data_IF_668520700208
#
_entry.id   IF_668520700208
#
_cell.length_a   1.000
_cell.length_b   1.000
_cell.length_c   1.000
_cell.angle_alpha   90.00
_cell.angle_beta   90.00
_cell.angle_gamma   90.00
#
_symmetry.space_group_name_H-M   'P 1'
#
loop_
_entity.id
_entity.type
_entity.pdbx_description
1 polymer ?
#
# COMPACT_ATOMS: atom_id res chain seq x y z
N UNK A 1 -49.64 13.68 12.74
CA UNK A 1 -48.70 15.01 13.14
C UNK A 1 -48.72 16.01 11.65
N UNK A 2 -49.50 16.89 11.63
CA UNK A 2 -49.68 18.28 12.73
C UNK A 2 -48.38 19.19 12.15
N UNK A 3 -49.14 19.95 10.77
CA UNK A 3 -48.39 20.71 10.30
C UNK A 3 -46.87 21.48 11.22
N UNK A 4 -45.78 20.63 10.34
CA UNK A 4 -44.60 20.11 10.65
C UNK A 4 -44.14 21.64 9.60
N UNK A 5 -43.14 22.83 10.73
CA UNK A 5 -42.29 23.78 9.91
C UNK A 5 -41.44 23.05 8.83
N UNK A 6 -41.62 23.28 7.61
CA UNK A 6 -41.10 22.71 6.44
C UNK A 6 -39.41 23.27 5.86
N UNK A 7 -39.31 24.66 6.95
CA UNK A 7 -37.98 25.20 6.62
C UNK A 7 -37.20 24.28 7.52
N UNK A 8 -37.41 24.26 8.82
CA UNK A 8 -36.80 23.38 9.74
C UNK A 8 -36.86 22.12 9.25
N UNK A 9 -37.13 21.37 8.45
CA UNK A 9 -37.12 19.70 7.70
C UNK A 9 -36.29 20.28 6.46
N UNK A 10 -36.97 21.32 5.78
CA UNK A 10 -35.39 21.49 4.49
C UNK A 10 -33.83 21.71 5.66
N UNK A 11 -33.59 23.01 6.40
CA UNK A 11 -32.75 23.02 7.15
C UNK A 11 -32.00 21.64 7.44
N UNK A 12 -32.48 20.63 8.59
CA UNK A 12 -32.03 19.73 8.91
C UNK A 12 -31.67 18.63 7.43
N UNK A 13 -32.21 18.39 6.87
CA UNK A 13 -32.07 17.93 5.41
C UNK A 13 -30.81 18.18 4.92
N UNK A 14 -30.58 19.38 5.02
CA UNK A 14 -29.43 20.07 3.87
C UNK A 14 -28.24 19.71 4.57
N UNK A 15 -28.70 20.00 6.56
CA UNK A 15 -27.37 19.59 7.15
C UNK A 15 -26.98 18.10 7.33
N UNK A 16 -27.83 17.10 7.15
CA UNK A 16 -27.89 15.48 7.02
C UNK A 16 -26.67 15.61 5.48
N UNK A 17 -27.52 16.19 4.33
CA UNK A 17 -26.63 16.01 3.27
C UNK A 17 -24.96 16.42 3.34
N UNK A 18 -24.70 17.95 3.86
CA UNK A 18 -23.09 18.12 4.04
C UNK A 18 -22.48 17.75 5.03
N UNK A 19 -23.38 16.82 5.64
CA UNK A 19 -22.68 15.85 6.71
C UNK A 19 -22.35 14.33 5.94
N UNK A 20 -23.16 14.09 4.87
CA UNK A 20 -22.90 12.95 4.12
C UNK A 20 -21.53 13.50 3.06
N UNK A 21 -21.63 15.04 2.34
CA UNK A 21 -20.05 15.13 1.51
C UNK A 21 -19.33 14.85 2.28
N UNK A 22 -19.55 15.84 3.70
CA UNK A 22 -18.08 15.57 4.44
C UNK A 22 -17.44 13.97 5.08
N UNK A 23 -18.22 13.25 4.99
CA UNK A 23 -17.93 11.99 5.77
C UNK A 23 -17.09 10.83 4.17
N UNK A 24 -18.11 10.71 2.87
CA UNK A 24 -17.69 10.62 1.71
C UNK A 24 -16.29 11.03 1.45
N UNK A 25 -15.85 12.80 1.24
CA UNK A 25 -14.66 13.32 1.40
C UNK A 25 -13.64 12.37 2.16
N UNK A 26 -13.74 12.26 3.31
CA UNK A 26 -12.61 11.55 4.33
C UNK A 26 -12.41 10.26 3.87
N UNK A 27 -13.54 9.58 3.69
CA UNK A 27 -13.41 8.15 2.84
C UNK A 27 -12.76 7.96 1.67
N UNK A 28 -12.73 9.42 0.78
CA UNK A 28 -12.15 9.28 -0.72
C UNK A 28 -10.61 9.48 -0.53
N UNK A 29 -10.01 10.27 0.63
CA UNK A 29 -9.15 10.43 0.71
C UNK A 29 -8.32 9.09 1.24
N UNK A 30 -9.26 8.49 2.82
CA UNK A 30 -8.54 6.93 3.07
C UNK A 30 -7.86 6.18 1.80
N UNK A 31 -9.63 6.19 0.81
CA UNK A 31 -9.07 5.14 -0.34
C UNK A 31 -8.13 5.24 -1.40
N UNK A 32 -7.95 6.58 -1.13
CA UNK A 32 -6.78 7.17 -2.49
C UNK A 32 -5.37 6.63 -1.61
N UNK A 33 -5.26 6.66 -0.24
CA UNK A 33 -3.92 6.35 -0.19
C UNK A 33 -3.86 4.91 0.21
N UNK A 34 -4.66 3.89 0.21
CA UNK A 34 -5.00 2.68 0.18
C UNK A 34 -4.50 2.15 -1.01
N UNK A 35 -4.74 2.68 -2.23
CA UNK A 35 -4.89 2.10 -3.99
C UNK A 35 -3.54 2.79 -4.00
N UNK A 36 -2.54 3.88 -3.16
CA UNK A 36 -1.28 4.12 -3.61
C UNK A 36 -0.29 3.02 -2.58
N UNK A 37 -1.09 2.36 -1.70
CA UNK A 37 -0.15 2.12 -0.70
C UNK A 37 -0.35 0.16 -1.65
N UNK A 38 -0.67 -0.24 -2.73
CA UNK A 38 -0.80 -1.30 -3.45
C UNK A 38 -1.86 -2.17 -2.83
N UNK A 39 -2.43 -1.88 -1.71
CA UNK A 39 -3.91 -2.91 -1.36
C UNK A 39 -4.80 -2.68 -2.05
N UNK A 40 -5.08 -3.11 -3.18
CA UNK A 40 -5.89 -3.12 -4.35
C UNK A 40 -6.46 -4.78 -4.06
N UNK A 41 -7.99 -4.61 -4.35
CA UNK A 41 -8.64 -5.48 -4.29
C UNK A 41 -8.83 -6.50 -5.81
N UNK A 42 -8.58 -7.93 -5.87
CA UNK A 42 -8.41 -8.52 -6.39
C UNK A 42 -7.03 -8.78 -7.19
N UNK A 43 -6.20 -7.75 -6.50
CA UNK A 43 -4.52 -9.02 -6.40
C UNK A 43 -4.70 -10.23 -6.18
N UNK A 44 -4.40 -11.14 -7.03
CA UNK A 44 -4.34 -12.28 -6.99
C UNK A 44 -3.38 -13.25 -5.79
N UNK A 45 -3.71 -14.03 -4.79
CA UNK A 45 -3.28 -14.76 -3.95
C UNK A 45 -1.77 -14.74 -4.40
N UNK A 46 -0.66 -13.92 -2.97
CA UNK A 46 0.50 -14.06 -3.65
C UNK A 46 1.09 -15.28 -3.83
N UNK A 47 1.38 -15.43 -4.72
CA UNK A 47 2.28 -17.00 -4.98
C UNK A 47 3.26 -17.44 -4.16
N UNK A 48 3.59 -18.32 -3.72
CA UNK A 48 5.13 -18.56 -3.43
C UNK A 48 6.28 -17.95 -4.20
N UNK A 49 5.99 -17.72 -5.59
CA UNK A 49 7.18 -17.06 -6.46
C UNK A 49 6.95 -15.34 -6.46
N UNK A 50 5.99 -14.84 -6.22
CA UNK A 50 5.81 -13.59 -5.95
C UNK A 50 6.15 -13.14 -4.98
N UNK A 51 6.15 -14.05 -3.74
CA UNK A 51 6.76 -13.13 -2.38
C UNK A 51 8.29 -13.95 -2.25
N UNK A 52 8.88 -14.78 -2.82
CA UNK A 52 10.20 -15.16 -3.42
C UNK A 52 10.18 -13.62 -4.19
N UNK A 53 10.23 -13.64 -5.12
CA UNK A 53 10.26 -12.27 -6.15
C UNK A 53 10.28 -10.53 -5.27
N UNK A 54 9.44 -10.81 -4.47
CA UNK A 54 9.22 -9.62 -3.93
C UNK A 54 10.78 -9.11 -2.69
N UNK A 55 10.88 -10.73 -2.12
CA UNK A 55 12.00 -10.57 -1.40
C UNK A 55 13.43 -10.39 -1.82
N UNK A 56 13.28 -10.74 -3.46
CA UNK A 56 14.41 -10.97 -4.22
C UNK A 56 14.72 -8.88 -4.18
N UNK A 57 13.67 -8.35 -4.90
CA UNK A 57 13.26 -6.82 -4.86
C UNK A 57 13.96 -6.07 -4.08
N UNK A 58 13.52 -6.37 -2.93
CA UNK A 58 13.67 -5.50 -1.64
C UNK A 58 15.12 -6.06 -0.84
N UNK A 59 15.66 -6.69 -1.90
CA UNK A 59 17.40 -6.79 -1.30
C UNK A 59 17.94 -6.43 -1.95
N UNK A 60 18.03 -6.67 -3.51
CA UNK A 60 18.10 -5.82 -4.69
C UNK A 60 18.65 -4.45 -4.47
N UNK A 61 17.02 -3.99 -4.03
CA UNK A 61 16.91 -2.36 -3.65
C UNK A 61 17.81 -2.18 -2.11
N UNK A 62 18.24 -2.67 -1.37
CA UNK A 62 19.09 -2.66 -0.18
C UNK A 62 20.31 -2.55 -0.95
N UNK A 63 20.94 -3.55 -1.38
CA UNK A 63 22.22 -3.85 -1.80
C UNK A 63 22.38 -2.53 -2.89
N UNK A 64 21.61 -2.28 -3.88
CA UNK A 64 21.65 -0.96 -4.42
C UNK A 64 22.04 0.04 -3.81
N UNK A 65 21.18 0.85 -2.93
CA UNK A 65 21.10 1.42 -2.38
C UNK A 65 22.33 1.88 -1.36
N UNK A 66 23.04 0.87 -0.88
CA UNK A 66 24.51 0.79 -0.30
C UNK A 66 25.62 0.96 -0.93
N UNK A 67 25.63 0.79 -2.19
CA UNK A 67 26.82 0.35 -3.55
C UNK A 67 26.89 1.87 -3.82
N UNK A 68 25.95 2.54 -3.91
CA UNK A 68 25.67 3.61 -4.11
C UNK A 68 26.37 4.52 -3.24
N UNK A 69 26.02 4.27 -1.78
CA UNK A 69 26.85 5.30 -1.01
C UNK A 69 28.52 4.87 -1.02
N UNK A 70 28.34 3.69 -1.07
CA UNK A 70 29.84 3.55 -1.15
C UNK A 70 30.59 4.00 -1.72
N UNK A 71 30.23 3.92 -3.38
CA UNK A 71 30.26 4.17 -4.58
C UNK A 71 30.83 5.95 -4.65
N UNK A 72 29.85 6.40 -3.81
CA UNK A 72 29.82 7.79 -3.60
C UNK A 72 30.98 8.22 -2.27
N UNK A 73 31.04 8.07 -1.43
CA UNK A 73 32.34 7.75 -0.47
C UNK A 73 33.89 7.47 -1.19
N UNK A 74 33.91 6.55 -2.00
CA UNK A 74 35.22 6.32 -2.80
C UNK A 74 35.77 6.87 -3.53
N UNK A 75 34.98 7.78 -4.51
CA UNK A 75 35.06 8.72 -5.61
C UNK A 75 35.19 10.12 -5.51
N UNK A 76 35.19 10.81 -3.83
CA UNK A 76 35.31 11.73 -3.21
C UNK A 76 35.69 12.77 -4.35
N UNK A 77 33.96 13.72 -4.02
CA UNK A 77 33.41 14.78 -4.58
C UNK A 77 32.40 14.74 -5.64
N UNK A 78 31.21 15.58 -5.40
CA UNK A 78 29.78 15.94 -5.63
C UNK A 78 28.94 15.50 -6.93
N UNK A 79 29.67 14.30 -7.14
CA UNK A 79 29.14 13.54 -8.12
C UNK A 79 27.60 12.72 -7.45
N UNK A 80 27.78 12.45 -6.14
CA UNK A 80 26.41 12.09 -5.30
C UNK A 80 25.47 12.48 -5.29
N UNK A 81 25.00 13.72 -5.46
CA UNK A 81 24.02 14.22 -6.32
C UNK A 81 22.94 14.51 -7.40
N UNK A 82 24.29 13.90 -8.15
CA UNK A 82 23.52 13.62 -9.67
C UNK A 82 23.28 12.27 -10.20
N UNK A 83 23.15 11.30 -9.06
CA UNK A 83 22.39 10.02 -9.13
C UNK A 83 20.92 9.57 -9.21
N UNK A 84 20.34 9.90 -10.12
CA UNK A 84 18.91 9.10 -9.87
C UNK A 84 18.72 8.10 -9.39
N UNK A 85 17.77 7.61 -8.47
CA UNK A 85 17.22 6.22 -8.42
C UNK A 85 17.67 5.75 -9.30
N UNK A 86 18.20 4.56 -9.84
CA UNK A 86 17.72 3.73 -10.67
C UNK A 86 16.60 2.91 -10.43
N UNK A 87 16.20 3.30 -11.68
CA UNK A 87 15.03 2.11 -12.06
C UNK A 87 15.38 0.70 -12.54
N UNK A 88 16.46 0.62 -13.03
CA UNK A 88 16.97 -0.41 -13.76
C UNK A 88 18.51 -0.63 -13.63
N UNK A 89 19.37 -1.69 -14.13
CA UNK A 89 20.41 -2.01 -14.09
C UNK A 89 21.97 -2.55 -12.97
N UNK A 90 21.34 -3.91 -12.79
CA UNK A 90 22.81 -4.00 -11.77
C UNK A 90 24.02 -4.21 -12.48
N UNK A 91 23.75 -4.18 -13.99
CA UNK A 91 25.17 -4.65 -14.88
C UNK A 91 26.07 -3.03 -14.47
N UNK A 92 25.62 -1.65 -14.65
CA UNK A 92 25.83 -0.58 -14.16
C UNK A 92 26.11 -0.17 -13.23
N UNK A 93 25.77 -1.13 -12.05
CA UNK A 93 26.06 -1.19 -10.55
C UNK A 93 27.19 -2.01 -10.17
N UNK A 94 27.35 -3.00 -11.07
CA UNK A 94 29.06 -4.16 -11.42
C UNK A 94 30.18 -3.32 -11.62
N UNK A 95 29.83 -2.40 -12.72
CA UNK A 95 30.94 -1.45 -13.71
C UNK A 95 31.49 -0.75 -12.80
N UNK A 96 30.50 -0.22 -11.88
CA UNK A 96 30.67 1.25 -10.98
C UNK A 96 31.42 0.65 -9.40
N UNK A 97 31.14 -0.63 -9.19
CA UNK A 97 31.67 -1.20 -8.20
C UNK A 97 33.47 -1.78 -8.66
N UNK A 98 33.68 -1.71 -9.54
CA UNK A 98 35.10 -2.74 -10.46
C UNK A 98 35.82 -1.21 -10.59
N UNK A 99 35.13 0.14 -10.90
CA UNK A 99 35.81 1.21 -10.47
C UNK A 99 36.06 1.76 -9.26
N UNK A 100 35.41 1.61 -8.63
CA UNK A 100 35.45 1.90 -7.06
C UNK A 100 36.33 1.18 -5.98
N UNK A 101 36.30 -0.39 -6.58
CA UNK A 101 37.54 -0.98 -5.88
C UNK A 101 38.79 -1.05 -6.27
N UNK A 102 39.22 -0.72 -7.79
CA UNK A 102 40.33 0.00 -8.02
C UNK A 102 40.89 0.95 -7.14
N UNK A 103 39.86 1.99 -6.71
CA UNK A 103 40.36 3.46 -6.49
C UNK A 103 40.39 3.47 -4.78
N UNK A 104 39.97 2.06 -4.18
CA UNK A 104 39.57 2.18 -2.82
C UNK A 104 41.05 1.78 -2.26
N UNK A 105 41.52 2.58 -0.95
CA UNK A 105 42.28 3.08 -0.45
C UNK A 105 41.75 1.93 1.18
N UNK A 106 42.89 0.76 2.28
CA UNK A 106 42.59 0.91 3.58
C UNK A 106 41.04 0.60 3.78
N UNK A 107 40.12 0.93 4.90
CA UNK A 107 39.25 0.36 5.39
C UNK A 107 38.33 0.08 4.08
N UNK A 108 38.11 1.03 2.91
CA UNK A 108 37.07 0.68 2.37
C UNK A 108 37.41 -0.31 1.17
N UNK A 109 38.89 -1.10 1.35
CA UNK A 109 38.76 -1.99 0.01
C UNK A 109 38.51 -3.51 1.40
N UNK A 110 38.74 -3.60 2.60
CA UNK A 110 38.35 -4.56 3.04
C UNK A 110 36.69 -4.58 3.25
N UNK A 111 35.80 -3.81 3.28
CA UNK A 111 34.49 -3.28 3.49
C UNK A 111 34.21 -4.27 1.74
N UNK A 112 34.82 -3.38 0.42
CA UNK A 112 34.32 -3.90 -0.66
C UNK A 112 34.69 -5.43 -0.97
N UNK A 113 35.75 -6.22 -0.27
CA UNK A 113 35.99 -7.62 -0.43
C UNK A 113 34.31 -8.58 0.67
N UNK A 114 34.49 -7.93 1.44
CA UNK A 114 33.29 -8.49 2.44
C UNK A 114 32.08 -8.43 1.75
N UNK A 115 31.86 -7.30 1.20
CA UNK A 115 30.95 -7.12 -0.04
C UNK A 115 30.53 -8.12 -1.51
N UNK A 116 31.69 -8.65 -1.57
CA UNK A 116 31.82 -9.31 -2.90
C UNK A 116 31.47 -10.84 -2.23
N UNK A 117 31.80 -11.16 -1.14
CA UNK A 117 31.58 -12.53 -0.65
C UNK A 117 30.22 -12.35 -0.66
N UNK A 118 28.79 -11.13 -0.02
CA UNK A 118 27.99 -10.97 0.28
C UNK A 118 26.88 -10.94 -1.14
N UNK A 119 27.53 -10.53 -2.22
CA UNK A 119 26.99 -10.52 -3.60
C UNK A 119 26.98 -11.91 -4.01
N UNK A 120 28.16 -12.77 -3.85
CA UNK A 120 28.25 -14.17 -4.32
C UNK A 120 27.18 -14.87 -3.60
N UNK A 121 26.87 -14.78 -1.82
CA UNK A 121 26.08 -15.68 -1.20
C UNK A 121 24.40 -14.81 -2.08
N UNK A 122 24.34 -13.90 -2.06
CA UNK A 122 23.04 -13.12 -2.98
C UNK A 122 22.93 -13.27 -4.25
N UNK A 123 23.77 -13.65 -5.13
CA UNK A 123 23.54 -14.10 -6.39
C UNK A 123 23.17 -15.59 -6.63
N UNK A 124 23.36 -16.35 -5.74
CA UNK A 124 23.20 -17.76 -5.28
C UNK A 124 21.49 -18.00 -5.12
N UNK A 125 21.05 -16.95 -3.97
CA UNK A 125 19.68 -16.65 -3.57
C UNK A 125 19.05 -16.60 -4.51
N UNK A 126 19.13 -15.34 -5.52
CA UNK A 126 18.60 -14.64 -7.05
C UNK A 126 18.41 -15.52 -8.05
N UNK A 127 19.79 -16.61 -8.20
CA UNK A 127 19.41 -17.80 -9.40
C UNK A 127 18.81 -18.75 -8.70
N UNK A 128 18.61 -19.45 -7.24
CA UNK A 128 17.75 -20.17 -6.85
C UNK A 128 16.13 -19.44 -7.49
N UNK A 129 15.95 -18.48 -6.52
CA UNK A 129 14.74 -17.87 -7.07
C UNK A 129 14.26 -17.92 -8.42
N UNK A 130 14.84 -16.97 -9.34
CA UNK A 130 14.62 -17.02 -10.45
C UNK A 130 14.48 -18.21 -11.75
N UNK A 131 15.12 -19.51 -10.91
CA UNK A 131 14.60 -20.81 -11.52
C UNK A 131 13.96 -21.60 -10.86
N UNK A 132 13.13 -21.08 -10.10
CA UNK A 132 11.91 -22.05 -9.54
C UNK A 132 12.57 -22.74 -8.45
N UNK A 133 14.08 -22.97 -8.20
CA UNK A 133 14.32 -24.67 -7.83
C UNK A 133 14.15 -24.62 -5.91
N UNK A 134 14.64 -22.61 -5.63
CA UNK A 134 14.22 -22.93 -4.37
C UNK A 134 12.68 -22.65 -3.28
N UNK A 135 12.60 -23.36 -2.23
CA UNK A 135 11.19 -23.45 -1.71
C UNK A 135 11.34 -21.91 -0.95
N UNK A 136 9.88 -21.55 -0.36
CA UNK A 136 10.04 -20.13 0.70
C UNK A 136 10.76 -20.29 1.79
N UNK A 137 10.75 -21.34 2.57
CA UNK A 137 11.77 -21.75 3.43
C UNK A 137 12.71 -21.65 3.47
N UNK A 138 13.28 -22.14 2.33
CA UNK A 138 14.89 -22.17 1.76
C UNK A 138 15.65 -20.67 1.47
N UNK A 139 14.64 -19.94 0.78
CA UNK A 139 14.56 -18.15 0.72
C UNK A 139 14.85 -17.57 2.57
N UNK A 140 13.99 -18.09 2.80
CA UNK A 140 13.76 -17.21 4.19
C UNK A 140 14.82 -17.83 5.10
N UNK A 141 15.81 -18.85 5.10
CA UNK A 141 16.63 -19.10 5.77
C UNK A 141 17.83 -18.68 5.19
N UNK A 142 18.18 -18.43 3.90
CA UNK A 142 19.46 -17.79 2.65
C UNK A 142 18.90 -16.39 3.76
N UNK A 143 18.12 -15.92 3.73
CA UNK A 143 18.00 -14.25 4.25
C UNK A 143 18.47 -13.82 5.30
N UNK A 144 17.46 -15.30 6.25
CA UNK A 144 18.27 -14.91 7.58
C UNK A 144 20.18 -15.05 8.03
N UNK A 145 20.49 -15.93 7.06
CA UNK A 145 22.27 -15.99 6.90
C UNK A 145 22.44 -15.18 6.65
N UNK A 146 21.65 -14.20 5.66
CA UNK A 146 22.49 -12.84 5.16
C UNK A 146 22.13 -11.61 6.41
N UNK A 147 20.99 -11.94 6.80
CA UNK A 147 20.93 -10.56 8.26
C UNK A 147 21.93 -11.04 9.00
N UNK A 148 22.12 -12.22 9.46
CA UNK A 148 23.16 -12.60 10.68
C UNK A 148 23.92 -12.09 10.62
N UNK A 149 24.75 -12.14 9.16
CA UNK A 149 26.32 -11.50 9.12
C UNK A 149 26.50 -10.56 10.19
N UNK A 150 28.08 -10.33 10.84
CA UNK A 150 28.34 -9.31 11.47
C UNK A 150 28.70 -8.19 10.43
N UNK A 151 29.50 -8.02 9.47
CA UNK A 151 30.21 -7.57 8.42
C UNK A 151 29.34 -6.82 7.27
N UNK A 152 27.63 -7.73 7.15
CA UNK A 152 27.03 -7.19 5.86
C UNK A 152 25.57 -7.08 6.48
N UNK A 153 25.21 -8.33 7.53
CA UNK A 153 23.93 -8.40 7.66
C UNK A 153 23.21 -7.21 7.76
N UNK A 154 23.70 -5.70 8.31
CA UNK A 154 22.79 -4.26 8.94
C UNK A 154 22.35 -4.08 7.39
N UNK A 155 22.68 -4.26 5.97
CA UNK A 155 21.98 -4.25 4.39
C UNK A 155 20.88 -4.51 4.65
N UNK A 156 20.65 -6.21 4.88
CA UNK A 156 19.66 -6.78 4.81
C UNK A 156 18.52 -6.63 6.08
N UNK A 157 18.73 -5.74 6.98
CA UNK A 157 17.59 -5.80 7.94
C UNK A 157 16.24 -5.12 7.80
N UNK A 158 16.33 -4.22 6.38
CA UNK A 158 15.14 -3.98 5.95
C UNK A 158 14.53 -4.43 5.05
N UNK A 159 14.64 -5.72 5.00
CA UNK A 159 14.32 -6.92 4.21
C UNK A 159 13.16 -7.44 5.33
N UNK A 160 12.49 -7.61 4.85
CA UNK A 160 11.09 -8.77 5.27
C UNK A 160 11.27 -10.21 5.08
N UNK A 161 10.70 -10.68 6.01
CA UNK A 161 10.57 -12.38 5.99
C UNK A 161 10.02 -12.52 4.88
N UNK A 162 10.02 -13.65 3.81
CA UNK A 162 9.02 -13.82 2.89
C UNK A 162 7.74 -14.73 2.98
N UNK A 163 6.35 -13.98 3.46
CA UNK A 163 5.44 -14.56 3.91
C UNK A 163 4.18 -14.39 2.41
N UNK A 164 3.98 -15.47 2.18
CA UNK A 164 2.91 -15.36 1.11
C UNK A 164 1.50 -14.88 1.69
N UNK A 165 1.09 -13.61 1.50
CA UNK A 165 -0.01 -13.36 1.39
C UNK A 165 -0.96 -14.27 0.60
N UNK A 166 -1.59 -15.45 1.49
CA UNK A 166 -1.85 -16.50 0.50
C UNK A 166 -3.54 -16.42 0.29
N UNK A 167 -3.79 -15.07 0.93
CA UNK A 167 -5.27 -14.31 0.64
C UNK A 167 -4.32 -13.21 -0.21
N UNK A 168 -4.80 -12.86 -1.53
CA UNK A 168 -4.57 -11.64 -2.05
C UNK A 168 -5.72 -10.94 -1.35
N UNK A 169 -5.92 -9.75 -0.25
CA UNK A 169 -6.46 -10.28 0.48
C UNK A 169 -7.71 -9.88 0.25
N UNK A 170 -8.18 -11.84 0.95
CA UNK A 170 -9.66 -11.50 0.81
C UNK A 170 -10.26 -10.26 1.78
N UNK A 171 -9.77 -10.70 2.75
CA UNK A 171 -10.08 -9.19 3.70
C UNK A 171 -10.58 -8.12 2.98
N UNK A 172 -9.52 -7.72 2.17
CA UNK A 172 -9.33 -6.15 1.25
C UNK A 172 -10.11 -6.57 0.45
N UNK A 173 -10.65 -7.70 -0.30
CA UNK A 173 -11.76 -7.68 -1.28
C UNK A 173 -13.06 -7.80 -0.36
N UNK A 174 -13.23 -8.33 0.01
CA UNK A 174 -14.55 -8.09 0.96
C UNK A 174 -14.73 -6.54 1.58
N UNK A 175 -13.69 -6.27 2.00
CA UNK A 175 -13.48 -4.79 2.55
C UNK A 175 -14.00 -4.11 1.68
N UNK A 176 -13.77 -3.75 0.69
CA UNK A 176 -13.38 -2.77 -0.82
C UNK A 176 -14.79 -3.32 -1.26
N UNK A 177 -15.15 -4.45 -1.36
CA UNK A 177 -16.77 -4.68 -2.06
C UNK A 177 -17.92 -4.41 -0.90
N UNK A 178 -18.09 -4.39 0.13
CA UNK A 178 -19.15 -4.30 1.18
C UNK A 178 -18.96 -2.49 1.59
N UNK A 179 -17.54 -1.91 1.71
CA UNK A 179 -17.46 -0.39 1.76
C UNK A 179 -17.82 0.39 0.65
N UNK A 180 -17.73 -0.33 -0.84
CA UNK A 180 -17.74 0.29 -2.05
C UNK A 180 -19.73 0.16 -2.13
N UNK A 181 -20.24 -0.92 -1.70
CA UNK A 181 -21.07 -0.92 -1.83
C UNK A 181 -22.26 -0.49 -1.09
N UNK A 182 -21.83 -0.31 0.14
CA UNK A 182 -22.05 1.05 1.35
C UNK A 182 -21.94 2.24 0.76
N UNK A 183 -21.08 3.05 0.19
CA UNK A 183 -20.92 3.82 -0.62
C UNK A 183 -21.84 4.49 -1.60
N UNK A 184 -21.89 3.53 -2.53
CA UNK A 184 -23.30 3.11 -3.97
C UNK A 184 -24.51 3.74 -3.07
N UNK A 185 -24.82 2.92 -2.20
CA UNK A 185 -25.94 3.48 -1.16
C UNK A 185 -26.24 4.79 -0.68
N UNK A 186 -25.31 5.39 0.05
CA UNK A 186 -24.99 6.93 0.54
C UNK A 186 -24.96 7.65 -0.62
N UNK A 187 -24.54 7.22 -2.09
CA UNK A 187 -24.72 8.22 -3.10
C UNK A 187 -26.00 8.44 -3.13
N UNK A 188 -26.48 7.04 -3.67
CA UNK A 188 -28.23 7.10 -4.56
C UNK A 188 -29.17 7.66 -2.82
N UNK A 189 -28.68 7.73 -1.81
CA UNK A 189 -29.24 8.51 -0.53
C UNK A 189 -29.43 9.75 -0.96
N UNK A 190 -28.14 10.38 -1.34
CA UNK A 190 -27.68 11.89 -1.31
C UNK A 190 -28.41 12.59 -2.50
N UNK A 191 -28.93 11.96 -3.77
CA UNK A 191 -29.61 11.64 -4.98
C UNK A 191 -31.32 11.75 -4.33
N UNK A 192 -31.25 11.07 -3.71
CA UNK A 192 -32.86 11.10 -2.90
C UNK A 192 -33.10 12.68 -2.30
N UNK A 193 -32.31 12.50 -1.66
CA UNK A 193 -32.01 13.95 -0.72
C UNK A 193 -32.08 15.06 -1.64
N UNK A 194 -31.22 14.67 -2.07
CA UNK A 194 -31.07 16.75 -3.52
C UNK A 194 -32.65 16.44 -4.74
N UNK A 195 -33.02 15.21 -4.56
CA UNK A 195 -34.50 15.55 -5.10
C UNK A 195 -35.49 16.34 -4.73
N UNK A 196 -35.72 16.11 -3.11
CA UNK A 196 -36.30 16.88 -1.89
C UNK A 196 -35.52 18.30 -1.96
N UNK A 197 -34.78 18.40 -1.55
CA UNK A 197 -34.36 19.53 -1.61
C UNK A 197 -34.72 21.03 -2.91
N UNK A 198 -34.51 20.12 -4.20
CA UNK A 198 -34.75 20.73 -5.32
C UNK A 198 -36.52 21.20 -4.85
N UNK A 199 -37.13 20.34 -4.67
CA UNK A 199 -38.27 20.35 -4.56
C UNK A 199 -39.28 21.50 -3.81
N UNK A 200 -40.00 22.73 -4.52
CA UNK A 200 -40.29 24.16 -3.86
C UNK A 200 -41.64 23.42 -2.77
N UNK A 201 -42.60 22.55 -3.58
CA UNK A 201 -43.98 22.20 -2.41
C UNK A 201 -43.42 20.50 -1.97
N UNK A 202 -43.59 20.78 -0.99
CA UNK A 202 -42.90 19.40 -0.04
C UNK A 202 -44.20 19.18 0.91
N UNK A 203 -45.28 19.87 0.55
CA UNK A 203 -46.60 19.12 0.61
C UNK A 203 -47.53 17.91 0.47
N UNK A 204 -47.61 17.98 -1.24
CA UNK A 204 -47.69 16.59 -2.06
C UNK A 204 -46.38 15.84 -1.66
N UNK A 205 -45.39 15.81 -1.46
CA UNK A 205 -44.32 14.97 -1.88
C UNK A 205 -43.66 14.12 0.02
N UNK A 206 -44.65 13.99 0.83
CA UNK A 206 -45.14 13.95 1.90
C UNK A 206 -44.54 12.19 1.97
N UNK A 207 -44.83 11.66 0.89
CA UNK A 207 -44.59 10.48 0.76
C UNK A 207 -43.02 9.47 0.54
N UNK A 208 -42.63 10.37 -0.24
CA UNK A 208 -41.62 10.93 -1.12
C UNK A 208 -39.97 10.90 0.19
N UNK A 209 -40.22 12.45 1.23
CA UNK A 209 -40.03 12.76 2.00
C UNK A 209 -39.59 11.37 3.04
N UNK A 210 -40.42 11.07 3.60
CA UNK A 210 -40.55 9.74 4.75
C UNK A 210 -40.18 8.46 4.17
N UNK A 211 -40.17 7.99 2.93
CA UNK A 211 -39.45 6.90 2.32
C UNK A 211 -38.06 7.30 1.71
N UNK A 212 -37.64 8.51 1.63
CA UNK A 212 -36.08 8.85 1.59
C UNK A 212 -35.70 8.99 2.85
N UNK A 213 -36.29 9.66 3.86
CA UNK A 213 -36.04 8.86 5.33
C UNK A 213 -35.54 7.67 5.43
N UNK A 214 -37.00 7.16 5.51
CA UNK A 214 -36.29 5.73 6.34
C UNK A 214 -35.45 4.81 4.98
N UNK A 215 -34.69 5.14 4.17
CA UNK A 215 -33.84 4.38 3.43
C UNK A 215 -32.44 5.26 3.34
N UNK A 216 -32.41 6.38 3.87
CA UNK A 216 -31.32 7.05 4.67
C UNK A 216 -31.07 6.44 6.02
N UNK A 217 -31.87 6.09 6.83
CA UNK A 217 -31.87 5.20 8.12
C UNK A 217 -31.17 4.05 7.94
N UNK A 218 -32.28 3.00 7.04
CA UNK A 218 -31.07 2.08 6.42
C UNK A 218 -29.95 1.73 5.96
N UNK A 219 -29.38 3.21 5.59
CA UNK A 219 -27.91 3.08 4.96
C UNK A 219 -27.29 3.12 6.42
N UNK A 220 -27.37 4.28 7.50
CA UNK A 220 -27.08 4.31 8.46
C UNK A 220 -26.84 3.20 9.64
N UNK A 221 -28.18 2.23 9.72
CA UNK A 221 -28.03 1.10 10.26
C UNK A 221 -27.21 -0.01 9.93
N UNK A 222 -27.36 0.32 8.10
CA UNK A 222 -26.08 -0.93 7.85
C UNK A 222 -24.42 -0.36 8.23
N UNK A 223 -24.17 0.68 8.46
CA UNK A 223 -23.20 1.56 8.92
C UNK A 223 -22.36 1.08 10.01
N UNK A 224 -23.53 1.63 10.81
CA UNK A 224 -23.46 0.93 12.48
C UNK A 224 -22.99 -0.86 12.53
N UNK A 225 -23.38 -1.62 11.43
CA UNK A 225 -23.09 -2.85 11.88
C UNK A 225 -21.36 -3.59 11.17
N UNK A 226 -21.45 -2.70 9.91
CA UNK A 226 -20.07 -2.80 8.91
C UNK A 226 -19.05 -2.38 9.86
N UNK A 227 -19.17 -0.96 10.65
CA UNK A 227 -17.76 -0.24 11.30
C UNK A 227 -16.80 -1.15 12.17
N UNK A 228 -17.82 -1.85 13.07
CA UNK A 228 -17.33 -2.69 14.34
C UNK A 228 -16.50 -4.02 13.72
N UNK A 229 -17.44 -4.45 12.65
CA UNK A 229 -17.07 -5.77 11.62
C UNK A 229 -15.66 -5.58 10.90
N UNK A 230 -15.55 -4.08 10.35
CA UNK A 230 -14.48 -4.58 9.61
C UNK A 230 -13.43 -3.24 10.55
N UNK A 231 -13.80 -2.48 11.41
CA UNK A 231 -12.38 -1.94 11.74
C UNK A 231 -11.88 -2.63 13.68
N UNK A 232 -12.86 -3.57 14.14
CA UNK A 232 -12.35 -3.84 15.51
C UNK A 232 -12.24 -5.09 15.90
N UNK A 233 -12.80 -5.76 15.01
CA UNK A 233 -12.01 -7.84 14.38
C UNK A 233 -10.88 -7.55 14.02
#
# INVERSE_FOLDING_TARGET
MGQGNYAKARRSLTFTFAFACLFLGIKSVEYYGKISHDILPGRIAESDQQAKAKVLRESENAVTNRLERLAARAVSTKAAEKYPEPKDDSTKLRGLLAEAADKAKDKDAEEFRAFDAMFKQFDVMKQGILKEETSLQQVEDQLKKLQGNEQWGYVFKSVHDPHPILYGNIFASCYFLMTGFHALHVIIGMILFAIVLKQSNLQGWHDFVENSGLYWHFVDLVWIFLFPLLYIV
#
